data_IF_864130717951
#
_entry.id   IF_864130717951
#
_cell.length_a   1.000
_cell.length_b   1.000
_cell.length_c   1.000
_cell.angle_alpha   90.00
_cell.angle_beta   90.00
_cell.angle_gamma   90.00
#
_symmetry.space_group_name_H-M   'P 1'
#
loop_
_entity.id
_entity.type
_entity.pdbx_description
1 polymer ?
#
# COMPACT_ATOMS: atom_id res chain seq x y z
N UNK A 1 81.93 -3.24 17.11
CA UNK A 1 81.11 -2.56 16.15
C UNK A 1 80.21 -3.10 15.07
N UNK A 2 78.83 -3.66 15.00
CA UNK A 2 77.62 -2.53 14.75
C UNK A 2 76.58 -3.42 15.13
N UNK A 3 76.67 -4.09 16.16
CA UNK A 3 74.90 -4.79 16.53
C UNK A 3 73.82 -4.46 16.68
N UNK A 4 73.94 -2.75 17.32
CA UNK A 4 72.87 -1.92 17.68
C UNK A 4 71.97 -1.59 16.27
N UNK A 5 72.70 -1.53 15.23
CA UNK A 5 72.38 -0.55 14.05
C UNK A 5 71.11 -0.87 13.65
N UNK A 6 71.43 -2.59 13.61
CA UNK A 6 70.47 -3.35 12.80
C UNK A 6 68.96 -3.75 13.65
N UNK A 7 69.31 -3.50 14.55
CA UNK A 7 68.31 -3.73 15.36
C UNK A 7 67.09 -2.25 15.61
N UNK A 8 67.50 -1.67 14.95
CA UNK A 8 67.04 -0.09 14.81
C UNK A 8 66.14 0.19 13.61
N UNK A 9 66.79 -0.86 12.73
CA UNK A 9 66.24 -0.41 11.03
C UNK A 9 65.37 -1.81 11.11
N UNK A 10 65.46 -2.91 11.61
CA UNK A 10 63.94 -3.43 11.52
C UNK A 10 63.03 -2.97 12.36
N UNK A 11 63.30 -2.32 13.25
CA UNK A 11 61.42 -1.45 14.39
C UNK A 11 61.47 -0.16 12.81
N UNK A 12 62.43 0.06 12.29
CA UNK A 12 61.56 0.45 10.88
C UNK A 12 61.06 0.22 10.05
N UNK A 13 61.31 -1.06 9.52
CA UNK A 13 60.36 -2.00 8.86
C UNK A 13 59.16 -2.29 8.95
N UNK A 14 59.07 -2.55 10.29
CA UNK A 14 57.99 -2.71 11.37
C UNK A 14 56.83 -1.89 11.46
N UNK A 15 57.05 -0.47 11.55
CA UNK A 15 56.52 0.69 11.40
C UNK A 15 55.99 0.78 9.65
N UNK A 16 56.69 1.04 8.99
CA UNK A 16 56.58 1.32 7.58
C UNK A 16 55.45 -0.07 7.34
N UNK A 17 55.62 -1.39 7.85
CA UNK A 17 54.58 -2.25 7.33
C UNK A 17 53.09 -1.97 7.72
N UNK A 18 53.07 -1.61 9.36
CA UNK A 18 52.18 -1.14 9.97
C UNK A 18 51.60 -0.35 9.41
N UNK A 19 52.08 1.05 9.09
CA UNK A 19 51.58 2.22 8.50
C UNK A 19 51.12 1.40 6.95
N UNK A 20 51.35 0.91 6.38
CA UNK A 20 51.16 0.35 4.73
C UNK A 20 49.34 -0.74 5.19
N UNK A 21 49.81 -1.36 6.11
CA UNK A 21 48.78 -1.47 6.19
C UNK A 21 47.08 -0.86 6.84
N UNK A 22 47.68 0.21 7.63
CA UNK A 22 46.58 1.18 8.16
C UNK A 22 46.01 1.58 7.03
N UNK A 23 46.97 2.23 6.05
CA UNK A 23 46.34 2.94 4.66
C UNK A 23 45.51 1.96 3.86
N UNK A 24 45.76 0.58 3.52
CA UNK A 24 45.59 -0.36 2.64
C UNK A 24 43.69 -0.63 3.75
N UNK A 25 43.63 -0.94 4.76
CA UNK A 25 42.55 -1.11 5.71
C UNK A 25 41.93 0.33 5.40
N UNK A 26 42.12 1.30 5.63
CA UNK A 26 41.53 2.72 5.44
C UNK A 26 40.68 2.99 3.67
N UNK A 27 41.70 2.39 3.27
CA UNK A 27 41.19 2.65 1.65
C UNK A 27 39.99 1.63 1.39
N UNK A 28 40.31 0.27 1.84
CA UNK A 28 39.28 -0.97 1.62
C UNK A 28 37.87 -0.39 2.54
N UNK A 29 38.03 -0.07 3.84
CA UNK A 29 36.88 0.21 4.24
C UNK A 29 36.21 1.62 4.14
N UNK A 30 36.99 2.68 2.90
CA UNK A 30 36.04 3.61 2.55
C UNK A 30 35.50 3.11 1.13
N UNK A 31 36.45 2.22 0.31
CA UNK A 31 35.37 1.79 -0.68
C UNK A 31 34.59 0.53 -0.54
N UNK A 32 34.51 0.00 0.70
CA UNK A 32 33.24 -1.35 1.08
C UNK A 32 32.06 -0.11 1.19
N UNK A 33 31.95 1.28 2.06
CA UNK A 33 31.46 1.97 2.35
C UNK A 33 31.08 2.61 1.58
N UNK A 34 31.42 3.53 0.23
CA UNK A 34 31.06 3.83 -0.38
C UNK A 34 30.35 2.31 -1.62
N UNK A 35 30.50 1.77 -1.57
CA UNK A 35 29.60 0.76 -2.20
C UNK A 35 28.54 0.53 -1.71
N UNK A 36 28.74 0.09 -0.33
CA UNK A 36 26.96 -0.23 0.36
C UNK A 36 25.83 1.20 0.08
N UNK A 37 27.06 2.28 0.23
CA UNK A 37 25.85 3.55 -0.14
C UNK A 37 25.19 3.46 -1.28
N UNK A 38 25.87 3.16 -2.19
CA UNK A 38 25.41 3.34 -3.37
C UNK A 38 24.51 2.32 -3.74
N UNK A 39 24.34 0.72 -2.85
CA UNK A 39 23.37 0.09 -2.72
C UNK A 39 22.27 0.00 -2.43
N UNK A 40 22.52 1.06 -1.00
CA UNK A 40 21.69 1.39 -0.25
C UNK A 40 20.61 2.33 -0.70
N UNK A 41 21.08 3.48 -1.60
CA UNK A 41 20.56 4.61 -2.34
C UNK A 41 19.49 3.66 -3.61
N UNK A 42 20.56 2.85 -4.39
CA UNK A 42 19.87 2.29 -5.49
C UNK A 42 18.46 1.45 -4.25
N UNK A 43 18.24 0.61 -3.33
CA UNK A 43 17.62 0.29 -3.01
C UNK A 43 16.06 0.91 -2.68
N UNK A 44 16.42 2.24 -2.36
CA UNK A 44 15.25 2.91 -1.42
C UNK A 44 14.53 3.54 -3.40
N UNK A 45 15.34 4.14 -4.66
CA UNK A 45 15.01 3.70 -5.92
C UNK A 45 14.20 2.84 -6.30
N UNK A 46 14.70 1.83 -6.23
CA UNK A 46 13.54 0.90 -6.24
C UNK A 46 12.45 0.24 -5.54
N UNK A 47 12.54 0.53 -4.16
CA UNK A 47 11.68 0.48 -3.43
C UNK A 47 10.43 1.49 -3.71
N UNK A 48 10.62 2.91 -4.36
CA UNK A 48 9.96 4.11 -4.39
C UNK A 48 9.39 4.07 -5.88
N UNK A 49 9.88 3.35 -6.73
CA UNK A 49 9.40 2.67 -8.29
C UNK A 49 8.46 1.42 -7.86
N UNK A 50 8.38 0.86 -6.63
CA UNK A 50 7.63 -0.54 -7.14
C UNK A 50 6.36 0.07 -6.15
N UNK A 51 6.33 1.36 -4.90
CA UNK A 51 5.43 1.79 -4.66
C UNK A 51 4.69 2.43 -5.43
N UNK A 52 5.43 2.81 -6.39
CA UNK A 52 4.48 4.11 -7.46
C UNK A 52 3.94 2.92 -8.02
N UNK A 53 4.36 2.07 -8.50
CA UNK A 53 3.79 0.96 -9.74
C UNK A 53 2.55 0.49 -9.36
N UNK A 54 3.05 -0.11 -7.75
CA UNK A 54 1.31 -0.67 -7.26
C UNK A 54 -0.01 -0.08 -6.88
N UNK A 55 0.66 1.07 -6.19
CA UNK A 55 -0.45 2.37 -6.28
C UNK A 55 -1.44 2.16 -7.43
N UNK A 56 -0.49 2.68 -8.64
CA UNK A 56 -1.55 2.63 -9.81
C UNK A 56 -1.82 1.55 -10.05
N UNK A 57 -1.30 0.05 -9.36
CA UNK A 57 -2.50 -0.87 -9.83
C UNK A 57 -3.78 -1.04 -8.80
N UNK A 58 -3.44 -0.51 -7.42
CA UNK A 58 -4.37 -0.31 -6.67
C UNK A 58 -5.66 0.94 -7.31
N UNK A 59 -4.91 1.78 -7.64
CA UNK A 59 -6.00 3.04 -8.45
C UNK A 59 -6.77 2.35 -9.65
N UNK A 60 -6.04 1.78 -10.06
CA UNK A 60 -6.61 0.95 -11.55
C UNK A 60 -8.02 0.31 -11.05
N UNK A 61 -7.45 -0.60 -10.64
CA UNK A 61 -8.40 -1.79 -9.96
C UNK A 61 -9.42 -0.68 -8.67
N UNK A 62 -9.36 0.23 -8.28
CA UNK A 62 -10.78 0.63 -7.37
C UNK A 62 -11.31 1.61 -8.75
N UNK A 63 -10.96 1.83 -9.68
CA UNK A 63 -11.87 2.80 -10.43
C UNK A 63 -12.61 1.50 -11.56
N UNK A 64 -12.02 0.48 -11.31
CA UNK A 64 -12.52 -0.97 -12.66
C UNK A 64 -13.81 -1.06 -11.44
N UNK A 65 -13.53 -1.24 -9.81
CA UNK A 65 -14.36 -1.66 -9.11
C UNK A 65 -15.63 -0.85 -8.81
N UNK A 66 -15.73 0.63 -8.97
CA UNK A 66 -16.75 1.67 -9.26
C UNK A 66 -17.22 1.52 -10.34
N UNK A 67 -16.55 1.18 -11.42
CA UNK A 67 -16.84 1.24 -12.99
C UNK A 67 -18.33 0.10 -12.49
N UNK A 68 -17.73 -1.35 -12.36
CA UNK A 68 -18.19 -2.67 -12.59
C UNK A 68 -19.56 -2.52 -11.41
N UNK A 69 -19.67 -1.91 -9.99
CA UNK A 69 -19.97 -1.27 -9.52
C UNK A 69 -21.37 -0.59 -9.60
N UNK A 70 -21.43 0.33 -10.78
CA UNK A 70 -22.51 0.97 -11.41
C UNK A 70 -22.82 0.03 -12.58
N UNK A 71 -22.35 -1.08 -13.29
CA UNK A 71 -22.92 -1.86 -14.18
C UNK A 71 -23.56 -2.51 -13.39
N UNK A 72 -23.29 -3.26 -12.14
CA UNK A 72 -24.03 -4.19 -11.17
C UNK A 72 -25.25 -3.68 -10.93
N UNK A 73 -25.58 -2.35 -10.44
CA UNK A 73 -26.29 -1.49 -10.03
C UNK A 73 -27.37 -1.08 -11.20
N UNK A 74 -26.90 -0.70 -12.75
CA UNK A 74 -27.80 -0.89 -13.90
C UNK A 74 -28.75 -2.16 -13.66
N UNK A 75 -27.96 -3.09 -13.41
CA UNK A 75 -28.27 -4.61 -13.67
C UNK A 75 -29.71 -4.88 -12.61
N UNK A 76 -29.64 -4.84 -11.97
CA UNK A 76 -29.98 -4.35 -10.72
C UNK A 76 -31.75 -3.54 -11.10
N UNK A 77 -31.18 -2.32 -11.43
CA UNK A 77 -32.59 -1.33 -11.68
C UNK A 77 -33.27 -2.12 -12.72
N UNK A 78 -32.34 -2.60 -14.07
CA UNK A 78 -33.19 -3.19 -15.07
C UNK A 78 -34.06 -4.63 -14.34
N UNK A 79 -33.13 -5.52 -13.69
CA UNK A 79 -34.07 -6.60 -12.83
C UNK A 79 -35.83 -6.41 -12.39
N UNK A 80 -35.58 -5.23 -11.54
CA UNK A 80 -36.14 -4.44 -10.88
C UNK A 80 -37.92 -3.94 -11.52
N UNK A 81 -37.39 -3.28 -12.73
CA UNK A 81 -37.95 -3.08 -13.70
C UNK A 81 -38.73 -4.33 -14.39
N UNK A 82 -38.35 -5.21 -14.75
CA UNK A 82 -38.91 -6.32 -15.27
C UNK A 82 -39.90 -7.16 -14.59
N UNK A 83 -39.51 -7.17 -13.06
CA UNK A 83 -40.18 -7.72 -12.13
C UNK A 83 -41.84 -6.83 -11.78
N UNK A 84 -41.39 -5.16 -11.70
CA UNK A 84 -42.86 -4.74 -12.42
C UNK A 84 -43.23 -5.11 -13.40
N UNK A 85 -43.01 -5.31 -14.64
CA UNK A 85 -43.78 -5.01 -15.83
C UNK A 85 -44.48 -6.49 -15.49
N UNK A 86 -44.26 -7.60 -14.82
CA UNK A 86 -44.87 -9.04 -14.67
C UNK A 86 -46.15 -8.72 -14.00
N UNK A 87 -45.77 -7.77 -12.98
CA UNK A 87 -46.85 -7.48 -12.10
C UNK A 87 -47.97 -6.91 -12.60
N UNK A 88 -47.41 -6.16 -12.96
CA UNK A 88 -48.12 -4.41 -13.98
C UNK A 88 -48.11 -4.76 -15.25
N UNK A 89 -48.20 -5.58 -16.65
CA UNK A 89 -48.03 -5.33 -17.20
C UNK A 89 -48.97 -4.71 -18.24
N UNK A 90 -48.34 -3.49 -19.10
CA UNK A 90 -48.96 -2.39 -20.16
C UNK A 90 -50.30 -3.56 -20.98
N UNK A 91 -51.45 -3.24 -21.29
CA UNK A 91 -51.88 -4.14 -21.78
C UNK A 91 -52.00 -4.28 -23.46
N UNK A 92 -51.65 -5.95 -24.00
CA UNK A 92 -50.97 -5.69 -25.12
C UNK A 92 -49.22 -6.45 -25.08
N UNK A 93 -48.94 -6.23 -24.22
CA UNK A 93 -47.32 -6.32 -24.03
C UNK A 93 -47.14 -7.89 -24.16
N UNK A 94 -45.92 -8.18 -25.26
CA UNK A 94 -45.40 -9.35 -24.98
C UNK A 94 -44.25 -9.55 -24.03
N UNK A 95 -44.84 -10.26 -22.82
CA UNK A 95 -43.93 -10.58 -22.02
C UNK A 95 -42.05 -11.68 -22.22
N UNK A 96 -42.43 -12.19 -23.72
CA UNK A 96 -41.21 -13.45 -23.82
C UNK A 96 -39.82 -12.09 -23.41
N UNK A 97 -39.78 -11.13 -23.93
CA UNK A 97 -38.29 -10.28 -24.03
C UNK A 97 -38.20 -9.97 -22.23
N UNK A 98 -39.33 -10.13 -21.34
CA UNK A 98 -38.94 -9.83 -20.14
C UNK A 98 -38.55 -11.26 -19.53
N UNK A 99 -39.04 -12.50 -19.75
CA UNK A 99 -38.54 -13.53 -19.40
C UNK A 99 -37.29 -13.89 -19.33
N UNK A 100 -36.56 -13.72 -20.67
CA UNK A 100 -35.66 -13.86 -20.90
C UNK A 100 -34.49 -13.00 -20.42
N UNK A 101 -34.82 -11.52 -20.05
CA UNK A 101 -34.11 -10.83 -19.10
C UNK A 101 -33.86 -11.37 -17.78
N UNK A 102 -35.09 -11.77 -16.94
CA UNK A 102 -34.91 -12.53 -15.75
C UNK A 102 -34.63 -13.70 -15.67
N UNK A 103 -34.53 -14.64 -16.53
CA UNK A 103 -33.53 -15.71 -16.60
C UNK A 103 -32.36 -15.57 -16.78
N UNK A 104 -31.72 -14.66 -17.62
CA UNK A 104 -30.58 -14.05 -18.15
C UNK A 104 -29.80 -13.51 -16.34
N UNK A 105 -30.27 -13.31 -15.87
CA UNK A 105 -29.66 -12.93 -14.21
C UNK A 105 -29.65 -13.77 -13.74
N UNK A 106 -28.48 -14.26 -13.32
CA UNK A 106 -27.40 -15.54 -12.31
C UNK A 106 -27.03 -15.42 -11.13
N UNK A 107 -26.65 -13.92 -10.72
CA UNK A 107 -26.12 -13.63 -9.74
C UNK A 107 -26.09 -12.56 -9.25
N UNK A 108 -27.15 -11.66 -9.43
CA UNK A 108 -27.82 -10.62 -8.19
C UNK A 108 -29.15 -11.14 -7.47
N UNK A 109 -28.15 -11.11 -6.35
CA UNK A 109 -29.11 -11.12 -5.48
C UNK A 109 -30.46 -10.16 -5.33
N UNK A 110 -31.68 -10.65 -5.09
CA UNK A 110 -32.69 -9.48 -5.37
C UNK A 110 -34.20 -10.28 -4.52
N UNK A 111 -34.26 -9.39 -2.96
CA UNK A 111 -35.53 -9.28 -2.21
C UNK A 111 -36.96 -8.26 -3.01
N UNK A 112 -38.12 -8.82 -3.32
CA UNK A 112 -39.33 -7.63 -3.35
C UNK A 112 -40.37 -7.86 -2.56
N UNK A 113 -40.59 -6.61 -1.73
CA UNK A 113 -41.67 -6.78 -0.85
C UNK A 113 -42.35 -5.53 -1.71
N UNK A 114 -43.53 -5.91 -0.97
CA UNK A 114 -45.28 -4.97 -1.13
C UNK A 114 -45.24 -4.00 -0.41
N UNK A 115 -46.28 -3.28 -0.49
CA UNK A 115 -46.59 -1.78 0.64
C UNK A 115 -46.34 -2.27 2.21
N UNK A 116 -47.15 -3.41 2.53
CA UNK A 116 -47.36 -3.91 3.83
C UNK A 116 -45.71 -4.23 4.01
N UNK A 117 -44.35 -4.35 4.01
CA UNK A 117 -43.50 -5.18 3.86
C UNK A 117 -43.10 -6.47 3.93
N UNK A 118 -44.27 -7.19 3.19
CA UNK A 118 -44.44 -8.75 2.96
C UNK A 118 -43.45 -9.11 1.65
N UNK A 119 -43.04 -10.10 1.80
CA UNK A 119 -42.06 -10.84 0.54
C UNK A 119 -42.53 -11.31 -0.62
N UNK A 120 -42.64 -10.64 -1.61
CA UNK A 120 -43.23 -11.22 -2.74
C UNK A 120 -42.27 -12.64 -3.33
N UNK A 121 -41.31 -11.74 -3.86
CA UNK A 121 -39.88 -12.55 -4.80
C UNK A 121 -38.53 -12.26 -4.19
N UNK A 122 -38.18 -13.44 -4.19
CA UNK A 122 -36.44 -13.58 -4.05
C UNK A 122 -35.87 -14.75 -4.79
N UNK A 123 -34.95 -13.95 -5.39
CA UNK A 123 -34.07 -14.22 -6.62
C UNK A 123 -32.66 -14.22 -6.46
N UNK A 124 -32.13 -15.31 -7.13
CA UNK A 124 -30.55 -15.51 -6.00
C UNK A 124 -30.40 -15.39 -4.69
N UNK A 125 -31.83 -15.68 -4.15
CA UNK A 125 -30.88 -15.77 -2.43
C UNK A 125 -31.57 -17.13 -1.79
N UNK A 126 -30.76 -17.93 -1.36
CA UNK A 126 -31.07 -19.33 -0.21
C UNK A 126 -32.16 -19.13 0.55
N UNK A 127 -32.91 -20.27 0.53
CA UNK A 127 -33.84 -20.11 1.51
C UNK A 127 -33.62 -20.05 2.92
N UNK A 128 -32.32 -20.82 2.94
CA UNK A 128 -31.89 -21.14 4.35
C UNK A 128 -31.43 -19.68 5.48
N UNK A 129 -31.67 -18.85 4.39
CA UNK A 129 -30.94 -17.33 5.18
C UNK A 129 -32.02 -16.37 5.91
N UNK A 130 -31.39 -15.73 7.11
CA UNK A 130 -32.41 -15.00 7.25
C UNK A 130 -32.72 -13.85 6.87
N UNK A 131 -34.08 -13.64 6.45
CA UNK A 131 -34.39 -12.24 5.45
C UNK A 131 -34.08 -11.02 5.71
N UNK A 132 -34.55 -10.66 7.43
CA UNK A 132 -34.36 -9.73 8.06
C UNK A 132 -33.17 -8.98 8.04
N UNK A 133 -31.99 -9.62 8.60
CA UNK A 133 -30.86 -9.96 8.29
C UNK A 133 -30.63 -9.60 7.12
N UNK A 134 -30.64 -10.72 6.13
CA UNK A 134 -30.01 -10.09 4.62
C UNK A 134 -30.76 -9.09 4.20
N UNK A 135 -31.92 -8.68 4.04
CA UNK A 135 -32.43 -7.06 3.93
C UNK A 135 -32.23 -5.81 4.72
N UNK A 136 -31.51 -5.97 5.86
CA UNK A 136 -30.93 -4.78 6.73
C UNK A 136 -29.36 -5.15 5.87
N UNK A 137 -28.54 -5.82 5.58
CA UNK A 137 -27.73 -6.03 5.07
C UNK A 137 -27.47 -5.52 3.99
N UNK A 138 -28.83 -5.41 2.88
CA UNK A 138 -28.82 -5.42 1.22
C UNK A 138 -29.01 -3.71 1.42
N UNK A 139 -29.82 -3.24 2.57
CA UNK A 139 -30.09 -1.64 2.64
C UNK A 139 -28.93 -0.47 3.04
N UNK A 140 -28.26 -1.22 3.93
CA UNK A 140 -26.89 -0.39 4.31
C UNK A 140 -25.95 -0.82 3.39
N UNK A 141 -25.67 -1.62 2.09
CA UNK A 141 -24.70 -1.89 1.36
C UNK A 141 -25.63 -0.89 0.33
N UNK A 142 -26.58 -0.89 -0.23
CA UNK A 142 -27.08 -0.12 -1.68
C UNK A 142 -28.54 0.21 -0.99
N UNK A 143 -28.81 1.38 -1.55
CA UNK A 143 -30.20 2.33 -1.54
C UNK A 143 -31.31 1.25 -2.36
N UNK A 144 -32.07 0.80 -1.62
CA UNK A 144 -33.51 0.10 -2.34
C UNK A 144 -34.29 0.56 -3.28
N UNK A 145 -34.53 0.31 -4.47
CA UNK A 145 -35.27 0.35 -5.63
C UNK A 145 -36.91 0.49 -5.16
N UNK A 146 -37.46 1.82 -5.29
CA UNK A 146 -39.12 1.60 -4.78
C UNK A 146 -39.54 2.05 -5.75
N UNK A 147 -41.02 1.33 -6.35
CA UNK A 147 -41.47 1.75 -7.19
C UNK A 147 -42.87 2.43 -6.56
N UNK A 148 -43.20 3.32 -6.46
CA UNK A 148 -44.86 3.84 -5.71
C UNK A 148 -45.96 3.91 -6.85
N UNK A 149 -45.61 2.86 -7.60
CA UNK A 149 -46.87 3.03 -8.57
C UNK A 149 -47.10 1.50 -8.79
N UNK A 150 -47.02 1.00 -8.12
CA UNK A 150 -47.51 -0.74 -7.51
C UNK A 150 -46.90 -0.59 -6.11
N UNK A 151 -46.63 -0.19 -5.52
CA UNK A 151 -46.27 -0.08 -4.22
C UNK A 151 -45.00 -1.39 -4.43
N UNK A 152 -44.28 -1.04 -4.53
CA UNK A 152 -43.29 -2.63 -4.66
C UNK A 152 -41.57 -1.60 -3.89
N UNK A 153 -40.92 -2.65 -3.06
CA UNK A 153 -39.49 -2.29 -2.75
C UNK A 153 -38.63 -3.36 -2.96
N UNK A 154 -37.92 -3.34 -3.37
CA UNK A 154 -36.61 -3.84 -4.11
C UNK A 154 -35.14 -3.28 -3.14
N UNK A 155 -35.10 -4.32 -2.62
CA UNK A 155 -33.84 -4.66 -1.43
C UNK A 155 -32.77 -5.78 -2.56
N UNK A 156 -31.68 -4.96 -2.97
CA UNK A 156 -30.68 -6.05 -3.72
C UNK A 156 -29.04 -5.63 -3.23
N UNK A 157 -28.25 -6.30 -3.62
CA UNK A 157 -26.92 -6.94 -3.53
C UNK A 157 -25.86 -6.99 -4.79
N UNK A 158 -24.61 -6.55 -4.78
CA UNK A 158 -23.88 -6.91 -5.51
C UNK A 158 -23.28 -8.39 -5.94
N UNK A 159 -23.09 -8.82 -6.79
CA UNK A 159 -22.77 -10.43 -7.25
C UNK A 159 -21.79 -10.98 -6.73
N UNK A 160 -22.03 -12.24 -5.43
CA UNK A 160 -20.98 -12.70 -4.64
C UNK A 160 -19.77 -12.57 -5.27
N UNK A 161 -19.39 -13.13 -6.65
CA UNK A 161 -18.48 -13.10 -7.43
C UNK A 161 -17.69 -11.58 -7.37
N UNK A 162 -18.50 -10.57 -7.21
CA UNK A 162 -18.11 -9.24 -6.87
C UNK A 162 -17.51 -8.83 -5.76
N UNK A 163 -18.63 -9.10 -4.86
CA UNK A 163 -18.15 -8.91 -3.27
C UNK A 163 -16.64 -9.77 -2.63
N UNK A 164 -16.52 -11.08 -3.40
CA UNK A 164 -15.47 -11.73 -2.86
C UNK A 164 -14.23 -10.98 -3.39
N UNK A 165 -14.34 -10.75 -4.37
CA UNK A 165 -13.13 -9.94 -5.45
C UNK A 165 -12.88 -9.24 -4.84
N UNK A 166 -13.94 -7.96 -4.57
CA UNK A 166 -13.48 -7.09 -3.67
C UNK A 166 -12.93 -6.90 -2.19
N UNK A 167 -13.34 -8.00 -1.54
CA UNK A 167 -12.91 -8.39 -0.29
C UNK A 167 -11.36 -8.86 -0.27
N UNK A 168 -11.37 -10.03 -1.25
CA UNK A 168 -9.53 -10.32 -1.40
C UNK A 168 -8.84 -9.49 -2.30
N UNK A 169 -9.32 -8.74 -2.89
CA UNK A 169 -8.54 -7.11 -3.38
C UNK A 169 -8.29 -6.51 -2.29
N UNK A 170 -9.30 -6.37 -0.94
CA UNK A 170 -9.41 -5.61 -0.14
C UNK A 170 -8.18 -5.48 0.83
N UNK A 171 -8.25 -6.90 1.36
CA UNK A 171 -7.53 -7.90 1.81
C UNK A 171 -5.83 -7.65 1.51
N UNK A 172 -5.87 -7.70 0.33
CA UNK A 172 -4.50 -7.45 -0.36
C UNK A 172 -3.56 -5.86 -0.29
N UNK A 173 -4.82 -5.27 -0.54
CA UNK A 173 -4.30 -3.61 -0.32
C UNK A 173 -4.05 -3.49 1.13
N UNK A 174 -4.64 -4.51 2.40
CA UNK A 174 -4.30 -3.92 3.82
C UNK A 174 -2.86 -4.75 3.94
N UNK A 175 -2.91 -5.79 3.44
CA UNK A 175 -1.74 -6.85 3.65
C UNK A 175 -0.28 -6.25 2.52
N UNK A 176 -0.40 -5.59 1.66
CA UNK A 176 0.61 -4.41 0.71
C UNK A 176 1.30 -3.89 1.61
N UNK A 177 0.29 -3.01 1.88
CA UNK A 177 0.73 -1.56 2.76
C UNK A 177 1.59 -2.56 4.17
N UNK A 178 1.40 -3.43 4.39
CA UNK A 178 1.88 -4.27 5.83
C UNK A 178 3.08 -5.28 5.45
N UNK A 179 3.68 -5.28 4.66
CA UNK A 179 4.00 -7.65 4.48
C UNK A 179 5.72 -7.34 3.98
N UNK A 180 5.23 -6.56 2.16
CA UNK A 180 6.84 -6.93 1.36
C UNK A 180 7.58 -5.79 0.90
N UNK A 181 7.14 -4.18 0.74
CA UNK A 181 8.08 -2.86 0.49
C UNK A 181 8.72 -2.53 1.52
N UNK A 182 8.13 -2.72 2.73
CA UNK A 182 8.18 -1.90 3.99
C UNK A 182 9.61 -2.27 5.00
N UNK A 183 9.80 -4.05 4.52
CA UNK A 183 10.77 -4.88 5.36
C UNK A 183 12.19 -4.84 4.89
N UNK A 184 11.90 -4.40 3.31
CA UNK A 184 13.30 -4.71 2.89
C UNK A 184 14.29 -3.45 2.98
N UNK A 185 14.07 -2.42 2.77
CA UNK A 185 15.01 -1.37 3.32
C UNK A 185 15.87 -1.12 4.64
N UNK A 186 17.05 -2.00 5.06
CA UNK A 186 17.92 -1.28 6.22
C UNK A 186 18.06 -0.02 6.50
N UNK A 187 17.53 0.61 5.43
CA UNK A 187 17.46 2.05 5.36
C UNK A 187 16.32 2.38 6.06
N UNK A 188 16.51 4.06 7.27
CA UNK A 188 15.72 4.83 7.62
C UNK A 188 14.89 5.16 6.74
N UNK A 189 13.94 5.36 6.72
CA UNK A 189 12.83 6.23 5.17
C UNK A 189 11.40 6.87 6.39
N UNK A 190 11.18 7.84 5.95
CA UNK A 190 9.94 8.74 6.13
C UNK A 190 9.31 9.56 4.60
N UNK A 191 8.18 9.39 4.68
CA UNK A 191 7.40 9.48 3.59
C UNK A 191 6.23 10.54 4.05
N UNK A 192 6.17 11.93 3.36
CA UNK A 192 5.25 12.43 3.56
C UNK A 192 4.64 13.05 2.02
N UNK A 193 3.60 14.27 3.03
CA UNK A 193 2.42 15.11 1.87
C UNK A 193 3.13 15.60 0.84
N UNK A 194 2.05 16.19 0.04
CA UNK A 194 2.50 17.00 -0.76
C UNK A 194 3.44 18.61 -0.10
N UNK A 195 3.29 18.57 1.07
CA UNK A 195 3.41 19.63 1.89
C UNK A 195 4.56 19.71 2.64
N UNK A 196 5.48 18.02 2.71
CA UNK A 196 6.44 18.04 3.43
C UNK A 196 6.21 17.94 5.19
N UNK A 197 5.07 18.07 5.34
CA UNK A 197 4.64 18.60 6.80
C UNK A 197 4.54 17.48 7.57
N UNK A 198 3.44 16.55 6.79
CA UNK A 198 2.95 15.24 7.09
C UNK A 198 3.50 14.09 7.19
N UNK A 199 3.50 13.54 8.12
CA UNK A 199 4.28 12.47 7.60
C UNK A 199 3.06 11.11 7.50
N UNK A 200 2.94 10.76 6.35
CA UNK A 200 1.81 9.84 5.72
C UNK A 200 2.70 8.59 6.10
N UNK A 201 3.71 7.94 6.19
CA UNK A 201 4.09 6.89 6.32
C UNK A 201 5.50 6.54 6.87
N UNK A 202 6.38 5.77 7.70
CA UNK A 202 7.70 5.97 8.65
C UNK A 202 8.04 4.59 8.71
N UNK A 203 9.94 4.22 8.42
CA UNK A 203 9.83 2.93 8.98
C UNK A 203 11.39 2.73 9.27
N UNK A 204 11.87 2.36 10.20
CA UNK A 204 13.34 2.58 11.32
C UNK A 204 13.45 3.57 12.22
N UNK A 205 12.54 4.12 12.35
CA UNK A 205 12.51 5.54 12.84
C UNK A 205 11.82 5.87 14.36
N UNK A 206 12.56 6.61 15.22
CA UNK A 206 11.57 6.59 16.36
C UNK A 206 10.24 6.88 16.27
N UNK A 207 9.04 6.62 16.82
CA UNK A 207 8.16 7.04 16.34
C UNK A 207 7.39 8.22 17.64
N UNK A 208 8.65 8.83 18.59
CA UNK A 208 8.14 9.51 19.31
C UNK A 208 9.03 10.91 18.20
N UNK A 209 10.01 10.81 17.80
CA UNK A 209 10.22 11.80 16.93
C UNK A 209 9.54 12.22 15.60
N UNK A 210 8.51 11.59 14.97
CA UNK A 210 7.62 11.81 14.49
C UNK A 210 6.46 12.00 14.81
N UNK A 211 5.87 12.02 16.05
CA UNK A 211 4.90 12.14 16.90
C UNK A 211 4.80 14.25 17.37
N UNK A 212 5.98 14.29 17.33
CA UNK A 212 6.88 16.22 17.86
C UNK A 212 6.76 16.91 16.21
N UNK A 213 6.05 17.78 15.81
CA UNK A 213 5.94 18.74 14.96
C UNK A 213 7.73 19.11 14.48
N UNK A 214 8.41 20.01 15.95
CA UNK A 214 9.50 20.58 16.08
C UNK A 214 10.56 19.56 15.81
N UNK A 215 10.07 18.12 16.14
CA UNK A 215 11.46 17.10 15.98
C UNK A 215 11.21 16.61 14.51
N UNK A 216 10.10 16.49 13.62
CA UNK A 216 10.03 16.11 12.15
C UNK A 216 10.77 16.91 11.56
N UNK A 217 10.65 18.11 11.16
CA UNK A 217 11.13 19.19 10.51
C UNK A 217 12.49 19.16 10.61
N UNK A 218 13.58 18.83 12.07
CA UNK A 218 15.21 18.23 12.21
C UNK A 218 15.48 17.42 11.45
N UNK A 219 14.20 16.29 11.55
CA UNK A 219 14.71 14.97 10.83
C UNK A 219 14.64 15.24 9.44
N UNK A 220 13.73 15.74 8.92
CA UNK A 220 13.51 15.69 7.81
C UNK A 220 14.56 16.66 7.15
N UNK A 221 14.89 17.82 7.64
CA UNK A 221 16.00 18.35 7.39
C UNK A 221 17.50 17.40 7.18
N UNK A 222 17.44 17.09 8.17
CA UNK A 222 19.08 16.04 8.46
C UNK A 222 19.00 14.66 7.46
N UNK A 223 18.06 14.09 7.49
CA UNK A 223 17.50 13.05 5.75
C UNK A 223 17.58 13.86 4.91
N UNK A 224 17.21 14.88 4.36
CA UNK A 224 17.44 16.04 3.12
C UNK A 224 18.93 16.74 2.83
N UNK A 225 19.39 16.41 3.70
CA UNK A 225 21.23 17.09 4.15
C UNK A 225 22.27 16.07 3.60
N UNK A 226 21.65 15.06 4.25
CA UNK A 226 22.48 13.79 3.98
C UNK A 226 22.13 12.92 2.37
N UNK A 227 20.53 13.06 1.73
CA UNK A 227 20.62 12.19 0.85
C UNK A 227 19.50 13.03 0.40
N UNK A 228 19.17 13.24 -1.03
CA UNK A 228 18.15 14.23 -2.37
C UNK A 228 16.77 13.15 -1.78
N UNK A 229 15.61 13.82 -1.31
CA UNK A 229 14.16 13.31 -1.07
C UNK A 229 13.57 12.75 -2.68
N UNK A 230 13.65 11.68 -2.49
CA UNK A 230 12.70 11.33 -4.05
C UNK A 230 10.94 11.33 -3.82
N UNK A 231 10.90 12.50 -4.94
CA UNK A 231 9.38 13.03 -5.40
C UNK A 231 8.83 11.18 -5.59
N UNK A 232 7.73 11.31 -5.28
CA UNK A 232 6.57 9.75 -5.49
C UNK A 232 5.32 10.90 -6.26
N UNK A 233 4.22 10.31 -7.75
CA UNK A 233 2.99 10.71 -7.63
C UNK A 233 2.33 9.49 -7.92
N UNK A 234 1.77 9.58 -6.71
CA UNK A 234 0.63 8.39 -6.20
C UNK A 234 -0.59 9.20 -6.56
N UNK A 235 -1.42 7.91 -7.83
CA UNK A 235 -2.96 7.72 -8.07
C UNK A 235 -3.70 8.36 -6.98
N UNK A 236 -4.39 9.05 -7.18
CA UNK A 236 -5.33 9.56 -5.80
C UNK A 236 -4.57 10.82 -4.72
N UNK A 237 -3.74 10.05 -4.33
CA UNK A 237 -3.16 11.12 -3.25
C UNK A 237 -1.92 12.23 -3.59
N UNK A 238 -2.01 12.20 -4.74
CA UNK A 238 -1.21 13.41 -5.28
C UNK A 238 0.63 13.05 -5.29
N UNK A 239 1.07 14.09 -4.93
CA UNK A 239 3.03 14.28 -5.07
C UNK A 239 3.08 14.20 -3.74
N UNK A 240 4.07 13.10 -3.15
CA UNK A 240 4.57 12.74 -2.01
C UNK A 240 6.15 12.82 -1.98
N UNK A 241 6.92 13.19 -0.99
CA UNK A 241 8.48 12.89 -0.85
C UNK A 241 9.48 12.35 -0.30
N UNK A 242 9.66 11.16 -0.42
CA UNK A 242 10.58 10.09 0.47
C UNK A 242 11.79 10.58 0.68
N UNK A 243 12.22 10.78 2.43
CA UNK A 243 13.15 11.12 3.19
C UNK A 243 14.09 9.77 3.56
N UNK A 244 15.33 9.93 3.55
CA UNK A 244 16.30 8.61 3.90
C UNK A 244 17.50 8.84 4.42
N UNK A 245 17.72 8.31 5.22
CA UNK A 245 19.33 8.51 5.70
C UNK A 245 19.69 7.32 5.78
N UNK A 246 21.59 7.15 5.80
CA UNK A 246 22.37 6.14 5.49
C UNK A 246 21.57 5.12 6.62
N UNK A 247 22.23 3.74 6.52
CA UNK A 247 21.71 3.01 7.53
C UNK A 247 22.89 2.93 9.00
N UNK A 248 22.41 2.26 9.75
CA UNK A 248 23.14 2.43 11.00
C UNK A 248 24.63 1.51 10.90
N UNK A 249 24.62 0.82 9.81
CA UNK A 249 25.53 -0.33 9.75
C UNK A 249 26.74 0.39 8.94
N UNK A 250 25.96 1.17 7.34
CA UNK A 250 26.90 2.14 6.74
C UNK A 250 27.69 3.15 7.59
N UNK A 251 26.92 4.12 8.63
CA UNK A 251 27.59 4.75 9.84
C UNK A 251 28.42 4.06 10.21
N UNK A 252 28.60 2.98 11.09
CA UNK A 252 29.00 2.53 12.11
C UNK A 252 30.74 1.92 10.94
N UNK A 253 30.63 1.72 9.91
CA UNK A 253 31.84 1.94 8.85
C UNK A 253 32.66 2.76 8.32
N UNK A 254 31.78 3.54 8.38
CA UNK A 254 32.26 4.88 8.05
C UNK A 254 33.04 5.47 9.46
N UNK A 255 33.08 5.01 10.34
CA UNK A 255 33.87 5.25 11.89
C UNK A 255 34.75 4.25 12.41
N UNK A 256 34.70 3.27 11.65
CA UNK A 256 35.37 2.11 12.28
C UNK A 256 37.03 2.40 12.56
N UNK A 257 37.50 2.87 10.84
CA UNK A 257 38.84 3.75 10.50
C UNK A 257 39.30 3.92 11.63
N UNK A 258 38.53 5.16 11.99
CA UNK A 258 38.96 6.39 12.83
C UNK A 258 39.06 5.74 14.60
N UNK A 259 38.40 4.60 14.64
CA UNK A 259 38.05 4.15 16.41
C UNK A 259 39.60 3.17 16.39
N UNK A 260 39.69 2.54 15.11
CA UNK A 260 40.81 1.92 14.97
C UNK A 260 42.26 2.88 14.95
N UNK A 261 42.15 3.97 14.54
CA UNK A 261 43.43 4.67 14.76
C UNK A 261 43.36 5.52 15.89
N UNK A 262 42.78 5.44 16.97
CA UNK A 262 42.96 5.99 18.25
C UNK A 262 43.22 4.56 19.14
N UNK A 263 42.90 3.53 18.82
CA UNK A 263 43.23 2.02 19.53
C UNK A 263 44.57 2.29 19.51
N UNK A 264 45.68 1.97 17.90
CA UNK A 264 46.96 1.95 17.61
C UNK A 264 47.44 3.47 18.30
N UNK A 265 46.79 4.47 18.48
CA UNK A 265 47.55 5.59 18.72
C UNK A 265 47.88 5.31 20.64
N UNK A 266 47.02 4.54 21.00
CA UNK A 266 46.82 4.43 22.89
C UNK A 266 47.51 3.32 23.35
N UNK A 267 48.16 2.09 22.07
CA UNK A 267 49.06 1.35 22.43
C UNK A 267 50.84 1.68 21.41
#
# INVERSE_FOLDING_TARGET
MNVYSNKQRWKRVLLVAAAVIVVATLWYSNDIAQRIRVEEQTKVKLWSEAIVQRAALVGYTQQLFEELGAEERHKADRLADAYRLINNPPRGMDLTFITDYLWSNKTIPVLIFDESDELLYRVNVDRGVNLDSLKATMRAANAPIVFNDVGHTIYWSESLRFSELKDVMQDLIDSFISETVLNSASVPVVMTDSTRTAVVHFQRVDSAAVADPARIEVLLADMASANNPIAVDLPGEGRQYIYFADSIVLTQLRYYPLVQLVLIAVF
#
